data_IF_689532402415
#
_entry.id   IF_689532402415
#
_cell.length_a   1.000
_cell.length_b   1.000
_cell.length_c   1.000
_cell.angle_alpha   90.00
_cell.angle_beta   90.00
_cell.angle_gamma   90.00
#
_symmetry.space_group_name_H-M   'P 1'
#
loop_
_entity.id
_entity.type
_entity.pdbx_description
1 polymer ?
#
# COMPACT_ATOMS: atom_id res chain seq x y z
N UNK A 1 9.99 14.07 0.04
CA UNK A 1 9.49 12.62 -0.14
C UNK A 1 8.72 12.63 0.87
N UNK A 2 6.88 12.52 0.83
CA UNK A 2 6.46 12.12 1.91
C UNK A 2 6.29 10.61 2.27
N UNK A 3 6.94 10.45 3.79
CA UNK A 3 7.13 9.42 3.72
C UNK A 3 6.09 8.88 4.74
N UNK A 4 5.22 7.72 3.96
CA UNK A 4 3.96 6.97 5.12
C UNK A 4 4.29 5.74 5.53
N UNK A 5 3.37 5.24 6.43
CA UNK A 5 3.67 4.26 7.13
C UNK A 5 2.54 3.20 6.74
N UNK A 6 2.07 1.98 7.36
CA UNK A 6 1.22 0.96 7.34
C UNK A 6 -0.45 1.39 7.88
N UNK A 7 -0.02 2.20 8.86
CA UNK A 7 -0.99 2.91 9.88
C UNK A 7 -1.55 3.98 8.94
N UNK A 8 -0.94 5.12 8.38
CA UNK A 8 -1.70 6.00 7.69
C UNK A 8 -2.33 6.08 6.29
N UNK A 9 -1.62 4.67 5.83
CA UNK A 9 -2.65 4.04 4.50
C UNK A 9 -3.61 3.18 5.02
N UNK A 10 -4.01 2.46 6.30
CA UNK A 10 -4.99 1.97 6.86
C UNK A 10 -6.20 3.00 6.90
N UNK A 11 -5.31 4.30 7.79
CA UNK A 11 -6.30 5.53 8.36
C UNK A 11 -7.25 6.25 7.07
N UNK A 12 -6.84 6.48 6.03
CA UNK A 12 -6.20 6.77 5.02
C UNK A 12 -7.65 6.06 3.76
N UNK A 13 -7.57 4.87 4.13
CA UNK A 13 -8.25 3.95 3.01
C UNK A 13 -9.76 3.42 3.93
N UNK A 14 -10.46 3.78 2.73
CA UNK A 14 -12.21 3.24 3.18
C UNK A 14 -12.63 1.86 3.15
N UNK A 15 -13.52 1.83 2.99
CA UNK A 15 -14.23 0.42 3.06
C UNK A 15 -14.39 -0.07 1.78
N UNK A 16 -14.02 0.31 0.18
CA UNK A 16 -13.22 -0.16 -0.54
C UNK A 16 -12.41 -0.08 -1.13
N UNK A 17 -10.87 -0.07 -0.18
CA UNK A 17 -10.11 -0.11 -0.31
C UNK A 17 -8.93 -1.60 0.51
N UNK A 18 -7.99 -1.29 0.51
CA UNK A 18 -7.48 -2.77 1.23
C UNK A 18 -5.94 -2.21 1.49
N UNK A 19 -5.31 -2.72 2.76
CA UNK A 19 -3.60 -2.00 2.94
C UNK A 19 -3.53 -3.46 3.75
N UNK A 20 -2.80 -3.96 2.97
CA UNK A 20 -2.13 -5.88 3.25
C UNK A 20 -0.36 -5.84 3.02
N UNK A 21 0.02 -6.23 4.07
CA UNK A 21 1.52 -6.51 4.54
C UNK A 21 1.65 -7.85 3.01
N UNK A 22 2.95 -7.66 2.58
CA UNK A 22 3.15 -9.10 2.07
C UNK A 22 5.09 -9.12 2.17
N UNK A 23 5.72 -9.62 3.15
CA UNK A 23 6.99 -9.86 3.56
C UNK A 23 7.49 -8.37 3.97
N UNK A 24 8.36 -7.92 3.35
CA UNK A 24 9.02 -6.65 3.42
C UNK A 24 8.26 -4.96 3.02
N UNK A 25 6.82 -5.82 1.73
CA UNK A 25 6.32 -4.70 1.32
C UNK A 25 5.05 -4.62 1.67
N UNK A 26 4.10 -3.40 1.27
CA UNK A 26 2.96 -3.18 1.42
C UNK A 26 2.47 -2.98 0.43
N UNK A 27 0.85 -3.58 -0.07
CA UNK A 27 -0.17 -3.09 -0.81
C UNK A 27 -1.11 -2.42 -0.34
N UNK A 28 -1.26 -1.56 -0.78
CA UNK A 28 -2.45 -0.36 -0.71
C UNK A 28 -3.50 -0.21 -1.93
N UNK A 29 -4.58 -0.52 -1.65
CA UNK A 29 -5.46 -0.28 -2.69
C UNK A 29 -6.63 1.11 -2.16
N UNK A 30 -7.02 2.18 -3.01
CA UNK A 30 -8.20 3.12 -1.97
C UNK A 30 -8.87 3.38 -3.76
N UNK A 31 -10.07 2.94 -3.14
CA UNK A 31 -11.22 3.39 -3.96
C UNK A 31 -11.68 5.28 -3.91
N UNK A 32 -10.99 5.55 -5.30
CA UNK A 32 -10.58 7.54 -5.25
C UNK A 32 -11.49 7.80 -6.35
N UNK A 33 -11.18 9.30 -6.65
CA UNK A 33 -11.88 9.73 -7.97
C UNK A 33 -10.48 10.43 -8.48
N UNK A 34 -10.90 9.68 -9.72
CA UNK A 34 -9.32 10.03 -10.69
C UNK A 34 -9.76 10.95 -12.10
N UNK A 35 -8.99 11.95 -12.21
CA UNK A 35 -8.85 12.90 -13.17
C UNK A 35 -9.43 12.25 -14.14
N UNK A 36 -10.29 12.68 -14.52
CA UNK A 36 -11.32 12.12 -16.29
C UNK A 36 -12.71 11.87 -15.31
N UNK A 37 -12.80 11.69 -14.45
CA UNK A 37 -14.37 11.51 -13.61
C UNK A 37 -14.88 9.90 -13.84
N UNK A 38 -13.67 9.28 -13.71
CA UNK A 38 -14.07 7.60 -13.22
C UNK A 38 -13.30 7.54 -12.28
N UNK A 39 -14.25 6.88 -11.57
CA UNK A 39 -14.14 5.76 -10.02
C UNK A 39 -13.67 4.85 -10.45
N UNK A 40 -12.55 4.73 -9.49
CA UNK A 40 -12.17 2.95 -9.53
C UNK A 40 -10.91 3.09 -8.29
N UNK A 41 -10.47 1.84 -7.99
CA UNK A 41 -9.20 1.00 -6.90
C UNK A 41 -8.07 1.51 -8.02
N UNK A 42 -7.24 2.23 -7.10
CA UNK A 42 -5.54 2.56 -7.43
C UNK A 42 -4.89 0.93 -6.81
N UNK A 43 -4.07 0.83 -7.26
CA UNK A 43 -2.74 -0.07 -7.20
C UNK A 43 -1.50 0.20 -6.65
N UNK A 44 -0.92 0.34 -5.74
CA UNK A 44 0.26 0.76 -5.19
C UNK A 44 0.97 -0.39 -4.26
N UNK A 45 2.37 -0.36 -4.07
CA UNK A 45 3.22 -1.37 -4.10
C UNK A 45 3.89 -0.50 -3.34
N UNK A 46 4.28 -0.89 -2.25
CA UNK A 46 5.17 -0.27 -1.01
C UNK A 46 6.56 -0.74 -0.53
N UNK A 47 7.58 -0.19 0.03
CA UNK A 47 8.99 -0.80 0.15
C UNK A 47 9.39 -0.45 1.96
N UNK A 48 9.28 -0.75 2.60
CA UNK A 48 9.56 -0.83 4.57
C UNK A 48 11.15 -0.15 4.27
N UNK A 49 11.16 0.81 4.47
CA UNK A 49 12.28 1.70 4.83
C UNK A 49 13.09 1.78 5.86
N UNK A 50 12.49 0.88 6.88
CA UNK A 50 13.39 0.71 8.24
C UNK A 50 12.99 -0.71 8.62
N UNK A 51 13.85 -1.19 9.10
CA UNK A 51 13.68 -2.72 10.31
C UNK A 51 12.74 -2.45 10.91
N UNK A 52 11.57 -3.21 11.42
CA UNK A 52 10.68 -3.95 12.27
C UNK A 52 11.85 -4.12 13.86
N UNK A 53 11.34 -3.18 14.45
CA UNK A 53 11.78 -3.73 16.14
C UNK A 53 11.37 -5.37 16.19
N UNK A 54 11.89 -6.34 17.00
CA UNK A 54 11.31 -7.40 17.75
C UNK A 54 10.97 -7.51 18.55
N UNK A 55 11.31 -6.17 19.24
CA UNK A 55 10.79 -6.11 20.82
C UNK A 55 9.73 -4.30 20.64
N UNK A 56 8.44 -4.64 20.75
CA UNK A 56 7.26 -3.59 20.46
C UNK A 56 8.02 -2.67 21.65
N UNK A 57 8.78 -2.62 23.04
CA UNK A 57 8.76 -1.43 23.54
C UNK A 57 9.82 -0.67 23.63
N UNK A 58 11.02 -1.20 22.56
CA UNK A 58 12.11 -0.84 22.41
C UNK A 58 12.68 -0.39 20.88
N UNK A 59 11.35 0.08 19.81
CA UNK A 59 11.51 0.16 18.25
C UNK A 59 10.05 0.75 18.08
N UNK A 60 10.22 1.05 16.84
CA UNK A 60 9.26 0.91 15.83
C UNK A 60 8.53 -0.39 15.48
N UNK A 61 7.20 -0.74 15.62
CA UNK A 61 6.51 -1.97 15.14
C UNK A 61 6.32 -1.84 13.50
N UNK A 62 6.16 -3.09 12.99
CA UNK A 62 5.69 -2.96 11.35
C UNK A 62 5.21 -1.79 10.79
N UNK A 63 3.74 -1.87 11.39
CA UNK A 63 3.12 -0.87 11.07
C UNK A 63 3.30 0.38 11.25
N UNK A 64 4.28 1.19 12.01
CA UNK A 64 5.22 2.52 12.25
C UNK A 64 6.19 2.75 11.41
N UNK A 65 7.00 2.07 10.87
CA UNK A 65 7.88 1.69 10.06
C UNK A 65 7.38 2.53 8.61
N UNK A 66 8.39 3.30 8.24
CA UNK A 66 8.51 4.08 6.99
C UNK A 66 8.37 3.00 5.45
N UNK A 67 7.44 3.32 4.57
CA UNK A 67 6.85 2.96 3.52
C UNK A 67 7.57 4.23 2.36
N UNK A 68 8.01 3.32 1.29
CA UNK A 68 8.63 4.13 0.02
C UNK A 68 7.74 3.39 -1.15
N UNK A 69 6.83 4.56 -1.84
CA UNK A 69 6.13 3.78 -3.13
C UNK A 69 7.12 3.55 -3.99
N UNK A 70 7.20 2.46 -4.33
CA UNK A 70 8.37 1.74 -5.57
C UNK A 70 7.43 1.50 -6.99
N UNK A 71 6.06 1.19 -6.86
CA UNK A 71 4.99 0.43 -8.13
C UNK A 71 3.73 1.25 -7.90
N UNK A 72 3.11 1.92 -8.45
CA UNK A 72 2.21 2.75 -8.81
C UNK A 72 1.36 2.36 -10.16
N UNK A 73 -0.28 1.81 -10.48
CA UNK A 73 -0.16 1.16 -11.57
C UNK A 73 -1.13 2.17 -11.92
N UNK A 74 -0.82 2.48 -13.30
CA UNK A 74 -1.27 3.76 -14.09
C UNK A 74 -2.80 3.74 -14.73
N UNK A 75 -3.35 2.55 -14.48
CA UNK A 75 -4.67 1.86 -14.73
C UNK A 75 -5.23 2.09 -13.50
N UNK A 76 -6.57 2.22 -13.25
CA UNK A 76 -7.51 2.04 -12.22
C UNK A 76 -8.75 0.61 -12.64
N UNK A 77 -9.46 0.34 -11.28
CA UNK A 77 -9.82 -1.13 -10.99
C UNK A 77 -10.64 -0.95 -10.78
N UNK A 78 -12.12 -1.75 -11.25
CA UNK A 78 -12.94 -1.93 -11.05
C UNK A 78 -13.39 -2.15 -8.98
N UNK A 79 -12.62 -2.71 -8.86
CA UNK A 79 -12.89 -3.46 -7.66
C UNK A 79 -11.13 -3.68 -6.89
N UNK A 80 -11.16 -3.46 -5.31
CA UNK A 80 -9.92 -4.20 -4.53
C UNK A 80 -8.99 -5.07 -5.06
N UNK A 81 -10.36 -6.62 -5.30
CA UNK A 81 -9.71 -7.42 -5.70
C UNK A 81 -8.97 -7.68 -6.86
N UNK A 82 -9.25 -6.92 -8.09
CA UNK A 82 -8.45 -6.78 -9.20
C UNK A 82 -7.69 -6.03 -9.00
N UNK A 83 -7.47 -4.92 -8.39
CA UNK A 83 -6.00 -4.08 -7.49
C UNK A 83 -5.40 -4.63 -7.19
N UNK A 84 -5.60 -6.03 -6.06
CA UNK A 84 -4.77 -6.89 -5.45
C UNK A 84 -4.27 -7.54 -6.37
N UNK A 85 -4.92 -8.09 -7.00
CA UNK A 85 -4.55 -9.31 -7.85
C UNK A 85 -3.56 -8.56 -9.10
N UNK A 86 -3.73 -7.03 -9.41
CA UNK A 86 -2.51 -6.47 -10.15
C UNK A 86 -0.93 -6.40 -9.63
N UNK A 87 -1.29 -5.83 -8.65
CA UNK A 87 -0.30 -5.74 -7.36
C UNK A 87 0.31 -6.93 -7.22
N UNK A 88 -0.11 -7.63 -6.87
CA UNK A 88 0.50 -9.27 -6.66
C UNK A 88 1.44 -9.78 -7.93
N UNK A 89 0.72 -9.80 -8.78
CA UNK A 89 1.72 -10.01 -10.53
C UNK A 89 2.56 -9.08 -10.53
N UNK A 90 3.13 -7.79 -10.18
CA UNK A 90 3.64 -6.95 -10.39
C UNK A 90 4.66 -6.57 -9.05
N UNK A 91 4.73 -7.58 -8.41
CA UNK A 91 5.64 -7.48 -7.28
C UNK A 91 7.12 -7.60 -7.84
N UNK A 92 8.25 -6.90 -6.72
CA UNK A 92 9.53 -7.03 -7.51
C UNK A 92 9.98 -8.27 -7.22
N UNK A 93 11.47 -8.52 -8.18
CA UNK A 93 11.99 -9.95 -8.04
C UNK A 93 12.65 -9.87 -6.73
N UNK A 94 12.53 -11.37 -6.20
CA UNK A 94 12.60 -11.65 -4.85
C UNK A 94 14.43 -11.49 -4.49
#
# INVERSE_FOLDING_TARGET
>A
METTTMERLQMATDSYGAVVRYGNLVIATSYSWHKGGVYGNDACIYHLTETPSENPWQGKSFIECGLELIKQADQIFPDDGHALAWALANLPEA
#
